data_IF_364644827165
#
_entry.id   IF_364644827165
#
_cell.length_a   1.000
_cell.length_b   1.000
_cell.length_c   1.000
_cell.angle_alpha   90.00
_cell.angle_beta   90.00
_cell.angle_gamma   90.00
#
_symmetry.space_group_name_H-M   'P 1'
#
loop_
_entity.id
_entity.type
_entity.pdbx_description
1 polymer ?
#
# COMPACT_ATOMS: atom_id res chain seq x y z
N UNK A 1 -86.76 -54.15 31.47
CA UNK A 1 -85.22 -54.26 32.20
C UNK A 1 -85.06 -55.50 33.08
N UNK A 2 -84.14 -56.26 33.53
CA UNK A 2 -84.24 -57.75 34.07
C UNK A 2 -83.94 -56.96 35.83
N UNK A 3 -84.70 -57.42 36.63
CA UNK A 3 -84.64 -57.51 38.20
C UNK A 3 -83.05 -57.85 38.63
N UNK A 4 -82.26 -56.85 38.99
CA UNK A 4 -80.85 -57.65 39.70
C UNK A 4 -81.07 -58.60 41.05
N UNK A 5 -81.91 -58.54 41.23
CA UNK A 5 -82.33 -59.59 42.67
C UNK A 5 -82.60 -61.06 41.97
N UNK A 6 -83.55 -61.31 40.94
CA UNK A 6 -84.14 -62.22 40.17
C UNK A 6 -83.39 -62.67 39.03
N UNK A 7 -83.39 -62.04 38.32
CA UNK A 7 -83.19 -61.82 36.82
C UNK A 7 -84.72 -61.81 35.99
N UNK A 8 -85.23 -61.95 36.00
CA UNK A 8 -86.79 -61.75 36.09
C UNK A 8 -87.47 -60.22 34.99
N UNK A 9 -87.91 -60.63 34.44
CA UNK A 9 -88.03 -59.47 33.22
C UNK A 9 -89.17 -58.02 33.86
N UNK A 10 -88.77 -56.86 34.21
CA UNK A 10 -89.43 -55.86 34.48
C UNK A 10 -89.93 -55.27 33.92
N UNK A 11 -91.29 -54.84 33.48
CA UNK A 11 -91.52 -53.93 32.26
C UNK A 11 -91.19 -52.75 33.18
N UNK A 12 -90.78 -52.12 31.96
CA UNK A 12 -90.17 -50.39 31.99
C UNK A 12 -91.40 -49.69 32.49
N UNK A 13 -91.02 -49.25 33.87
CA UNK A 13 -91.60 -47.72 35.01
C UNK A 13 -92.38 -48.93 35.80
N UNK A 14 -91.96 -49.84 36.16
CA UNK A 14 -92.46 -50.95 37.15
C UNK A 14 -91.58 -50.31 38.39
N UNK A 15 -92.30 -49.99 39.33
CA UNK A 15 -91.13 -49.24 40.59
C UNK A 15 -90.97 -50.99 41.70
N UNK A 16 -91.42 -52.27 41.52
CA UNK A 16 -91.48 -52.99 41.92
C UNK A 16 -91.63 -54.55 41.21
N UNK A 17 -90.49 -55.51 41.38
CA UNK A 17 -90.37 -56.57 40.70
C UNK A 17 -91.15 -57.72 40.99
N UNK A 18 -92.66 -57.85 40.23
CA UNK A 18 -93.72 -58.81 40.29
C UNK A 18 -93.39 -59.99 41.00
N UNK A 19 -92.39 -60.66 40.78
CA UNK A 19 -91.50 -62.15 41.08
C UNK A 19 -90.96 -61.83 42.13
N UNK A 20 -90.26 -60.80 42.85
CA UNK A 20 -89.68 -61.35 44.13
C UNK A 20 -90.02 -60.08 45.15
N UNK A 21 -90.69 -59.46 44.74
CA UNK A 21 -91.43 -57.91 45.14
C UNK A 21 -90.05 -56.79 45.92
N UNK A 22 -89.05 -57.00 45.27
CA UNK A 22 -88.12 -55.83 45.89
C UNK A 22 -87.69 -54.64 44.55
N UNK A 23 -87.50 -53.47 45.10
CA UNK A 23 -87.61 -52.48 44.05
C UNK A 23 -86.49 -52.76 43.01
N UNK A 24 -87.32 -51.99 41.54
CA UNK A 24 -86.79 -51.91 40.82
C UNK A 24 -85.51 -50.70 40.62
N UNK A 25 -84.64 -51.05 40.66
CA UNK A 25 -83.37 -50.04 40.40
C UNK A 25 -84.00 -49.32 39.44
N UNK A 26 -84.75 -48.28 39.38
CA UNK A 26 -84.63 -47.41 38.29
C UNK A 26 -83.27 -47.00 38.09
N UNK A 27 -82.73 -46.73 36.57
CA UNK A 27 -81.29 -46.00 36.73
C UNK A 27 -81.52 -44.52 36.85
N UNK A 28 -81.01 -44.26 37.54
CA UNK A 28 -80.67 -42.89 37.60
C UNK A 28 -80.17 -41.87 36.47
N UNK A 29 -81.34 -42.11 35.47
CA UNK A 29 -81.11 -41.35 34.29
C UNK A 29 -80.70 -39.72 34.74
N UNK A 30 -82.14 -39.10 35.70
CA UNK A 30 -82.06 -38.02 35.76
C UNK A 30 -81.32 -37.07 36.91
N UNK A 31 -80.79 -38.02 37.93
CA UNK A 31 -79.68 -37.19 38.77
C UNK A 31 -77.91 -36.15 37.96
N UNK A 32 -78.13 -36.89 36.82
CA UNK A 32 -76.34 -36.38 36.11
C UNK A 32 -76.43 -35.62 35.46
N UNK A 33 -77.96 -34.74 34.75
CA UNK A 33 -77.83 -33.87 34.32
C UNK A 33 -78.46 -32.31 34.84
N UNK A 34 -78.82 -32.28 36.20
CA UNK A 34 -78.94 -31.43 36.99
C UNK A 34 -77.84 -30.95 37.73
N UNK A 35 -77.04 -32.42 38.59
CA UNK A 35 -75.72 -32.22 38.98
C UNK A 35 -74.54 -31.33 37.96
N UNK A 36 -74.35 -31.64 36.94
CA UNK A 36 -74.18 -31.10 36.00
C UNK A 36 -73.97 -29.72 35.20
N UNK A 37 -75.40 -29.48 35.51
CA UNK A 37 -76.04 -28.21 34.90
C UNK A 37 -75.77 -27.38 36.43
N UNK A 38 -76.02 -27.58 37.42
CA UNK A 38 -75.22 -26.57 38.17
C UNK A 38 -74.15 -26.63 38.63
N UNK A 39 -73.16 -28.01 38.40
CA UNK A 39 -71.83 -27.89 38.39
C UNK A 39 -71.24 -26.56 37.49
N UNK A 40 -71.80 -26.60 36.12
CA UNK A 40 -71.25 -25.74 35.02
C UNK A 40 -71.68 -23.95 35.69
N UNK A 41 -72.86 -24.09 36.06
CA UNK A 41 -73.52 -22.69 36.45
C UNK A 41 -72.10 -22.47 37.82
N UNK A 42 -72.01 -22.61 38.69
CA UNK A 42 -71.61 -22.69 39.88
C UNK A 42 -70.02 -22.48 39.72
N UNK A 43 -69.47 -23.09 38.35
CA UNK A 43 -67.96 -22.78 37.90
C UNK A 43 -68.11 -21.86 37.02
N UNK A 44 -69.03 -21.03 36.22
CA UNK A 44 -69.16 -19.89 35.36
C UNK A 44 -68.99 -18.92 36.48
N UNK A 45 -69.85 -18.85 37.60
CA UNK A 45 -70.35 -18.14 38.74
C UNK A 45 -69.15 -18.13 39.90
N UNK A 46 -68.90 -19.40 40.04
CA UNK A 46 -67.10 -18.63 40.99
C UNK A 46 -66.20 -17.84 39.98
N UNK A 47 -65.85 -18.40 38.96
CA UNK A 47 -65.00 -17.79 37.74
C UNK A 47 -65.32 -16.29 37.43
N UNK A 48 -66.15 -15.57 38.08
CA UNK A 48 -66.43 -14.38 37.56
C UNK A 48 -66.37 -13.91 39.03
N UNK A 49 -65.16 -13.24 39.65
CA UNK A 49 -64.95 -12.17 40.40
C UNK A 49 -66.10 -11.58 40.19
N UNK A 50 -66.45 -10.94 40.80
CA UNK A 50 -67.12 -9.66 40.52
C UNK A 50 -66.05 -8.63 41.50
N UNK A 51 -64.87 -8.23 40.09
CA UNK A 51 -64.00 -6.82 40.50
C UNK A 51 -64.79 -5.73 40.61
N UNK A 52 -64.48 -5.51 42.14
CA UNK A 52 -64.47 -3.49 42.05
C UNK A 52 -65.03 -2.73 40.91
N UNK A 53 -65.78 -1.42 40.97
CA UNK A 53 -65.51 -0.91 39.99
C UNK A 53 -64.25 0.18 39.69
N UNK A 54 -63.54 -0.16 41.00
CA UNK A 54 -61.99 0.46 41.44
C UNK A 54 -61.18 -0.68 40.07
N UNK A 55 -61.37 -1.93 40.71
CA UNK A 55 -60.53 -2.77 39.98
C UNK A 55 -60.76 -3.02 38.46
N UNK A 56 -62.36 -2.81 37.85
CA UNK A 56 -62.63 -2.85 36.53
C UNK A 56 -61.79 -1.21 36.14
N UNK A 57 -61.78 -0.34 36.65
CA UNK A 57 -61.55 0.45 35.66
C UNK A 57 -59.46 0.61 35.48
N UNK A 58 -58.98 -0.12 36.82
CA UNK A 58 -57.42 -0.26 36.60
C UNK A 58 -56.96 -1.16 35.49
N UNK A 59 -58.19 -2.10 35.38
CA UNK A 59 -57.98 -3.20 34.16
C UNK A 59 -58.24 -2.59 32.64
N UNK A 60 -59.34 -1.86 32.53
CA UNK A 60 -59.58 -1.22 31.74
C UNK A 60 -58.40 -0.15 30.95
N UNK A 61 -57.71 0.65 31.71
CA UNK A 61 -56.32 1.44 32.02
C UNK A 61 -55.11 0.47 31.76
N UNK A 62 -54.98 -0.08 32.01
CA UNK A 62 -54.07 -1.63 32.09
C UNK A 62 -54.36 -1.71 30.71
N UNK A 63 -55.73 -2.53 30.42
CA UNK A 63 -55.69 -3.09 28.56
C UNK A 63 -55.55 -1.97 27.44
N UNK A 64 -56.13 -0.48 27.94
CA UNK A 64 -55.98 0.55 26.91
C UNK A 64 -54.13 0.66 26.85
N UNK A 65 -53.43 1.04 28.04
CA UNK A 65 -52.02 1.29 28.07
C UNK A 65 -51.17 0.02 26.97
N UNK A 66 -51.70 -1.04 27.40
CA UNK A 66 -50.65 -2.43 26.96
C UNK A 66 -50.43 -2.28 25.23
N UNK A 67 -51.37 -2.17 24.15
CA UNK A 67 -51.02 -1.66 22.99
C UNK A 67 -49.95 -0.71 23.39
N UNK A 68 -49.96 0.10 23.51
CA UNK A 68 -48.81 1.69 23.86
C UNK A 68 -47.34 0.73 24.21
N UNK A 69 -47.50 0.45 25.34
CA UNK A 69 -46.22 -0.28 25.74
C UNK A 69 -45.63 -1.43 24.68
N UNK A 70 -46.33 -2.26 24.60
CA UNK A 70 -46.06 -2.81 23.19
C UNK A 70 -45.55 -2.77 22.38
N UNK A 71 -46.05 -1.65 21.44
CA UNK A 71 -45.46 -0.88 20.70
C UNK A 71 -44.43 0.07 20.68
N UNK A 72 -44.27 0.85 21.86
CA UNK A 72 -43.10 1.24 21.99
C UNK A 72 -41.90 -0.08 22.18
N UNK A 73 -42.05 -1.02 23.23
CA UNK A 73 -41.03 -2.14 23.03
C UNK A 73 -40.45 -2.70 21.94
N UNK A 74 -41.45 -2.54 20.82
CA UNK A 74 -40.96 -3.14 19.80
C UNK A 74 -40.25 -2.37 18.52
N UNK A 75 -40.85 -0.98 18.73
CA UNK A 75 -39.77 0.23 18.26
C UNK A 75 -38.33 0.19 19.16
N UNK A 76 -38.19 0.03 20.20
CA UNK A 76 -36.97 0.17 21.18
C UNK A 76 -35.98 -1.34 20.80
N UNK A 77 -36.83 -2.38 20.13
CA UNK A 77 -36.13 -3.37 20.00
C UNK A 77 -35.90 -3.03 18.72
N UNK A 78 -36.26 -2.56 17.21
CA UNK A 78 -36.12 -2.33 16.35
C UNK A 78 -35.00 -1.03 16.20
N UNK A 79 -34.99 -0.01 16.52
CA UNK A 79 -33.32 1.40 17.46
C UNK A 79 -32.81 -0.03 17.73
N UNK A 80 -32.72 -0.62 18.86
CA UNK A 80 -31.31 -1.43 18.79
C UNK A 80 -30.89 -2.46 17.94
N UNK A 81 -31.85 -3.08 17.43
CA UNK A 81 -31.28 -4.05 16.24
C UNK A 81 -30.71 -3.06 15.52
N UNK A 82 -31.19 -1.74 14.95
CA UNK A 82 -30.50 -1.36 13.59
C UNK A 82 -29.26 -0.51 14.03
N UNK A 83 -28.75 -0.23 15.68
CA UNK A 83 -27.89 0.58 16.08
C UNK A 83 -26.73 -0.82 16.36
N UNK A 84 -27.01 -1.68 16.70
CA UNK A 84 -26.16 -3.61 16.72
C UNK A 84 -25.94 -3.46 14.67
N UNK A 85 -26.71 -3.73 14.17
CA UNK A 85 -26.54 -3.95 12.39
C UNK A 85 -25.46 -2.71 11.99
N UNK A 86 -25.57 -1.54 12.40
CA UNK A 86 -24.85 -0.58 12.11
C UNK A 86 -23.43 -0.56 12.64
N UNK A 87 -23.13 -0.99 13.92
CA UNK A 87 -22.00 -1.55 14.43
C UNK A 87 -21.26 -2.28 14.12
N UNK A 88 -21.93 -3.56 13.49
CA UNK A 88 -21.30 -4.75 12.75
C UNK A 88 -21.00 -3.81 11.60
N UNK A 89 -21.49 -2.97 10.49
CA UNK A 89 -21.08 -3.30 9.96
C UNK A 89 -19.82 -2.02 9.55
N UNK A 90 -19.93 -0.89 10.51
CA UNK A 90 -18.97 -0.03 10.77
C UNK A 90 -17.98 -1.09 10.78
N UNK A 91 -17.64 -2.36 11.92
CA UNK A 91 -16.49 -2.79 12.24
C UNK A 91 -16.32 -3.28 11.52
N UNK A 92 -17.12 -4.51 10.17
CA UNK A 92 -16.30 -4.80 8.99
C UNK A 92 -15.99 -3.67 7.96
N UNK A 93 -16.22 -2.56 7.91
CA UNK A 93 -15.61 -1.89 6.90
C UNK A 93 -14.66 -1.16 7.89
N UNK A 94 -14.26 -1.07 9.21
CA UNK A 94 -13.16 -0.50 9.64
C UNK A 94 -11.88 -1.79 9.21
N UNK A 95 -12.39 -2.62 9.44
CA UNK A 95 -10.98 -3.91 8.99
C UNK A 95 -11.19 -4.79 7.79
N UNK A 96 -11.68 -3.57 6.90
CA UNK A 96 -11.78 -4.70 5.36
C UNK A 96 -11.08 -3.41 4.50
N UNK A 97 -9.49 -4.02 4.26
CA UNK A 97 -8.63 -3.36 3.03
C UNK A 97 -9.23 -2.55 2.22
N UNK A 98 -10.05 -3.37 1.17
CA UNK A 98 -10.44 -3.15 0.01
C UNK A 98 -11.81 -1.50 0.51
N UNK A 99 -12.54 -1.98 1.45
CA UNK A 99 -12.85 -0.62 2.24
C UNK A 99 -12.21 0.79 2.06
N UNK A 100 -11.23 0.15 2.20
CA UNK A 100 -10.03 1.50 3.46
C UNK A 100 -9.66 2.40 1.90
N UNK A 101 -8.99 1.15 1.39
CA UNK A 101 -8.31 1.43 -0.83
C UNK A 101 -9.17 2.72 -0.98
N UNK A 102 -10.67 2.16 -1.32
CA UNK A 102 -11.87 2.62 -2.06
C UNK A 102 -12.08 4.44 -1.51
N UNK A 103 -12.58 4.03 -0.56
CA UNK A 103 -12.58 4.95 0.59
C UNK A 103 -11.51 6.18 0.53
N UNK A 104 -10.17 6.04 0.75
CA UNK A 104 -9.05 6.64 0.07
C UNK A 104 -9.31 7.14 -1.36
N UNK A 105 -9.37 6.28 -2.16
CA UNK A 105 -9.45 7.16 -3.82
C UNK A 105 -10.75 7.74 -3.99
N UNK A 106 -11.83 7.95 -3.03
CA UNK A 106 -13.07 8.95 -3.18
C UNK A 106 -12.91 10.15 -2.82
N UNK A 107 -11.56 9.97 -1.47
CA UNK A 107 -11.65 11.45 -0.88
C UNK A 107 -10.06 12.16 -1.41
N UNK A 108 -9.69 11.15 -2.18
CA UNK A 108 -8.46 11.64 -2.87
C UNK A 108 -9.24 12.58 -4.58
N UNK A 109 -10.39 11.86 -5.25
CA UNK A 109 -10.64 12.69 -6.08
C UNK A 109 -11.49 13.70 -5.56
N UNK A 110 -12.14 13.92 -4.46
CA UNK A 110 -12.78 14.91 -3.96
C UNK A 110 -11.66 15.84 -3.44
N UNK A 111 -10.35 15.88 -3.55
CA UNK A 111 -9.50 16.49 -2.76
C UNK A 111 -9.44 17.17 -1.21
N UNK A 112 -10.08 15.71 -0.59
CA UNK A 112 -9.72 16.03 0.92
C UNK A 112 -8.98 15.12 1.31
N UNK A 113 -7.67 15.34 1.10
CA UNK A 113 -5.98 14.33 1.19
C UNK A 113 -5.87 14.12 3.07
N UNK A 114 -6.27 15.18 3.44
CA UNK A 114 -6.31 14.84 5.31
C UNK A 114 -7.21 13.31 5.71
N UNK A 115 -8.48 13.52 4.84
CA UNK A 115 -9.45 12.25 5.13
C UNK A 115 -8.20 10.70 4.11
N UNK A 116 -8.27 11.01 2.63
CA UNK A 116 -7.55 9.88 1.97
C UNK A 116 -6.35 9.51 3.01
N UNK A 117 -5.17 10.75 3.50
CA UNK A 117 -4.38 9.53 4.53
C UNK A 117 -4.53 8.98 5.25
N UNK A 118 -5.85 9.04 6.11
CA UNK A 118 -6.53 8.36 7.31
C UNK A 118 -6.75 7.28 7.01
N UNK A 119 -7.59 7.37 5.73
CA UNK A 119 -8.03 5.76 5.20
C UNK A 119 -6.95 5.23 4.73
N UNK A 120 -5.64 5.42 3.51
CA UNK A 120 -4.37 4.68 3.71
C UNK A 120 -3.85 4.37 5.07
N UNK A 121 -3.67 5.15 5.89
CA UNK A 121 -3.21 4.41 7.17
C UNK A 121 -3.74 3.33 7.47
N UNK A 122 -5.36 2.83 7.66
CA UNK A 122 -5.86 1.89 8.08
C UNK A 122 -5.71 1.06 7.24
N UNK A 123 -6.07 1.22 6.28
CA UNK A 123 -5.22 -0.42 5.34
C UNK A 123 -3.73 -0.52 5.22
N UNK A 124 -3.24 0.21 5.84
CA UNK A 124 -1.69 0.00 6.12
C UNK A 124 -1.80 -0.91 7.24
N UNK A 125 -2.09 -0.77 7.96
CA UNK A 125 -2.40 -1.14 9.48
C UNK A 125 -2.99 -2.74 9.27
N UNK A 126 -3.22 -3.07 8.36
CA UNK A 126 -4.54 -3.96 7.77
C UNK A 126 -3.62 -5.01 6.93
N UNK A 127 -2.85 -4.45 6.02
CA UNK A 127 -2.10 -4.94 5.01
C UNK A 127 -0.32 -4.00 5.22
N UNK A 128 0.51 -4.73 6.05
CA UNK A 128 1.67 -3.75 6.44
C UNK A 128 2.34 -3.83 5.10
N UNK A 129 2.20 -4.38 4.52
CA UNK A 129 2.79 -4.68 3.10
C UNK A 129 2.67 -3.74 1.54
N UNK A 130 1.67 -3.48 2.27
CA UNK A 130 0.52 -3.19 0.74
C UNK A 130 1.76 -1.55 0.50
N UNK A 131 2.21 -2.10 -1.41
CA UNK A 131 2.79 -1.11 -2.29
C UNK A 131 1.90 -0.08 -2.46
N UNK A 132 0.66 -0.30 -3.23
CA UNK A 132 -0.12 0.67 -3.17
C UNK A 132 -0.95 1.75 -2.36
N UNK A 133 -0.99 1.34 -1.12
CA UNK A 133 -1.30 2.60 -0.06
C UNK A 133 -0.08 3.73 0.12
N UNK A 134 1.42 2.71 -0.19
CA UNK A 134 2.85 3.92 0.32
C UNK A 134 2.44 4.72 -1.26
N UNK A 135 2.22 4.12 -2.30
CA UNK A 135 2.68 5.24 -3.40
C UNK A 135 1.29 6.22 -3.50
N UNK A 136 0.22 5.29 -3.35
CA UNK A 136 -1.02 7.00 -3.05
C UNK A 136 -0.35 7.90 -1.91
N UNK A 137 0.23 7.35 -1.09
CA UNK A 137 0.91 8.44 0.37
C UNK A 137 1.51 9.01 -0.05
N UNK A 138 2.84 8.57 -0.64
CA UNK A 138 3.83 9.41 -1.11
C UNK A 138 3.33 10.48 -2.13
N UNK A 139 2.59 9.80 -3.46
CA UNK A 139 1.65 11.05 -4.18
C UNK A 139 0.96 12.38 -3.76
N UNK A 140 0.37 12.02 -2.43
CA UNK A 140 -0.09 12.99 -1.49
C UNK A 140 0.99 13.97 -1.09
N UNK A 141 2.00 13.40 -0.20
CA UNK A 141 3.09 13.98 0.04
C UNK A 141 3.45 14.80 -1.05
N UNK A 142 3.78 14.48 -2.14
CA UNK A 142 4.64 15.16 -3.21
C UNK A 142 3.58 16.32 -3.60
N UNK A 143 2.38 16.18 -3.84
CA UNK A 143 0.97 17.20 -3.92
C UNK A 143 1.07 18.55 -2.76
N UNK A 144 1.84 18.16 -1.53
CA UNK A 144 2.13 19.32 -0.46
C UNK A 144 3.34 20.02 -0.40
N UNK A 145 4.38 19.51 -1.57
CA UNK A 145 5.17 19.69 -1.49
C UNK A 145 6.55 19.28 -0.31
N UNK A 146 6.16 18.26 0.23
CA UNK A 146 6.89 16.95 1.66
C UNK A 146 7.67 16.51 0.53
N UNK A 147 8.40 16.28 -0.28
CA UNK A 147 9.35 15.20 -1.06
C UNK A 147 10.01 14.28 -0.01
N UNK A 148 10.69 14.73 0.96
CA UNK A 148 11.12 14.19 2.26
C UNK A 148 10.42 13.24 3.02
N UNK A 149 9.18 12.90 2.95
CA UNK A 149 8.19 12.12 3.25
C UNK A 149 8.14 10.93 2.04
N UNK A 150 7.58 11.75 0.52
CA UNK A 150 7.82 11.36 -0.47
C UNK A 150 8.85 9.65 -1.02
N UNK A 151 10.23 10.52 -0.48
CA UNK A 151 11.78 9.44 -1.15
C UNK A 151 10.94 8.77 0.29
N UNK A 152 10.99 8.30 1.11
CA UNK A 152 10.64 7.28 2.89
C UNK A 152 9.92 6.25 1.80
N UNK A 153 8.64 6.85 1.50
CA UNK A 153 7.60 5.72 1.22
C UNK A 153 8.10 5.17 -0.33
N UNK A 154 8.35 5.89 -1.36
CA UNK A 154 9.07 5.21 -2.72
C UNK A 154 9.79 4.58 -2.13
N UNK A 155 11.16 4.81 -1.20
CA UNK A 155 11.99 3.95 -0.84
C UNK A 155 11.43 2.49 -0.52
N UNK A 156 10.52 2.72 0.15
CA UNK A 156 10.07 1.44 1.04
C UNK A 156 9.29 0.81 0.27
N UNK A 157 8.36 1.11 -1.19
CA UNK A 157 7.89 0.60 -2.04
C UNK A 157 8.71 -0.37 -2.82
N UNK A 158 10.17 0.15 -3.54
CA UNK A 158 11.01 -0.66 -3.94
C UNK A 158 11.46 -1.45 -3.22
N UNK A 159 11.75 -1.21 -2.07
CA UNK A 159 12.39 -2.61 -1.41
C UNK A 159 11.12 -3.66 -0.86
N UNK A 160 9.93 -3.55 -0.94
CA UNK A 160 8.79 -4.47 -1.07
C UNK A 160 8.58 -5.11 -2.29
N UNK A 161 8.54 -4.28 -3.50
CA UNK A 161 8.47 -4.73 -4.38
C UNK A 161 9.56 -3.44 -5.58
N UNK A 162 10.77 -4.68 -6.07
CA UNK A 162 11.37 -4.29 -7.13
C UNK A 162 11.55 -3.77 -7.95
N UNK A 163 10.44 -4.12 -8.51
CA UNK A 163 9.59 -3.88 -10.00
C UNK A 163 9.00 -3.02 -10.12
N UNK A 164 8.43 -2.27 -9.15
CA UNK A 164 7.53 -0.76 -9.00
C UNK A 164 8.03 0.24 -10.00
N UNK A 165 7.78 0.12 -10.84
CA UNK A 165 7.92 1.29 -11.90
C UNK A 165 8.10 2.84 -11.73
N UNK A 166 6.80 2.91 -11.64
CA UNK A 166 6.40 4.05 -11.03
C UNK A 166 6.97 5.14 -9.66
N UNK A 167 7.36 4.02 -8.90
CA UNK A 167 8.40 4.47 -8.00
C UNK A 167 9.44 4.32 -8.22
N UNK A 168 10.13 4.18 -8.76
CA UNK A 168 11.47 4.79 -9.38
C UNK A 168 11.41 5.86 -10.56
N UNK A 169 10.26 6.30 -11.37
CA UNK A 169 10.07 7.16 -11.98
C UNK A 169 9.96 8.59 -10.94
N UNK A 170 8.85 8.74 -10.11
CA UNK A 170 8.60 9.90 -8.80
C UNK A 170 10.42 10.04 -8.38
N UNK A 171 10.94 8.83 -8.11
CA UNK A 171 12.38 9.13 -7.46
C UNK A 171 12.94 10.10 -8.08
N UNK A 172 13.16 9.31 -9.44
CA UNK A 172 14.40 10.10 -10.46
C UNK A 172 13.72 11.52 -10.35
N UNK A 173 12.73 11.80 -10.66
CA UNK A 173 12.32 12.86 -10.63
C UNK A 173 12.57 14.19 -9.50
N UNK A 174 11.96 13.55 -8.51
CA UNK A 174 12.54 14.32 -7.11
C UNK A 174 13.93 14.37 -7.16
N UNK A 175 15.32 13.10 -7.44
CA UNK A 175 16.47 13.44 -7.56
C UNK A 175 16.93 14.39 -8.46
N UNK A 176 16.41 14.23 -10.17
CA UNK A 176 16.69 15.09 -11.11
C UNK A 176 16.13 16.96 -10.69
N UNK A 177 14.78 17.15 -10.17
CA UNK A 177 14.63 18.24 -9.89
C UNK A 177 15.73 18.89 -8.86
N UNK A 178 16.13 18.33 -8.39
CA UNK A 178 17.22 18.43 -7.33
C UNK A 178 18.59 18.55 -7.65
N UNK A 179 18.91 17.92 -8.57
CA UNK A 179 20.22 18.17 -9.36
C UNK A 179 21.11 16.72 -8.59
N UNK A 180 20.59 15.70 -7.44
CA UNK A 180 20.91 15.25 -7.32
C UNK A 180 21.55 13.42 -8.00
N UNK A 181 21.88 14.07 -8.87
CA UNK A 181 22.33 12.85 -9.99
C UNK A 181 23.22 11.12 -9.11
N UNK A 182 23.87 11.91 -8.17
CA UNK A 182 24.46 10.30 -7.65
C UNK A 182 23.44 9.85 -6.86
N UNK A 183 22.14 10.33 -6.34
CA UNK A 183 21.36 9.58 -5.93
C UNK A 183 20.26 8.76 -6.88
N UNK A 184 20.50 9.39 -8.04
CA UNK A 184 19.95 8.99 -9.15
C UNK A 184 20.54 7.65 -9.73
N UNK A 185 21.98 7.71 -9.59
CA UNK A 185 23.08 6.36 -9.95
C UNK A 185 23.26 5.38 -8.78
N UNK A 186 22.96 5.75 -7.68
CA UNK A 186 23.09 4.82 -6.97
C UNK A 186 21.63 3.70 -6.77
N UNK A 187 20.09 4.86 -6.91
CA UNK A 187 18.93 4.20 -7.45
C UNK A 187 18.61 2.99 -8.33
N UNK A 188 19.72 3.34 -9.49
CA UNK A 188 19.67 2.43 -11.05
C UNK A 188 20.41 1.23 -10.69
N UNK A 189 20.74 0.83 -9.31
CA UNK A 189 21.43 -0.46 -8.67
C UNK A 189 20.81 -1.18 -8.06
N UNK A 190 19.16 -0.94 -8.06
CA UNK A 190 18.55 -1.81 -7.03
C UNK A 190 17.46 -2.38 -8.33
N UNK A 191 17.87 -2.29 -9.39
CA UNK A 191 16.72 -2.99 -10.22
C UNK A 191 17.59 -3.45 -10.91
N UNK A 192 17.76 -5.00 -11.87
CA UNK A 192 17.99 -5.18 -12.96
C UNK A 192 16.65 -5.83 -13.98
N UNK A 193 15.83 -5.06 -14.03
CA UNK A 193 14.88 -5.00 -14.85
C UNK A 193 14.87 -3.88 -16.19
N UNK A 194 15.01 -4.79 -17.02
CA UNK A 194 15.79 -3.51 -18.28
C UNK A 194 14.70 -2.50 -18.67
N UNK A 195 13.26 -2.66 -18.54
CA UNK A 195 12.74 -1.58 -18.98
C UNK A 195 12.35 -0.24 -17.72
N UNK A 196 13.04 -0.41 -16.47
CA UNK A 196 13.34 0.71 -15.64
C UNK A 196 14.45 0.66 -15.80
N UNK A 197 15.10 -0.07 -15.68
CA UNK A 197 16.99 0.18 -16.26
C UNK A 197 17.12 1.36 -17.71
N UNK A 198 16.31 1.27 -18.86
CA UNK A 198 16.17 2.24 -19.46
C UNK A 198 15.15 3.86 -19.23
N UNK A 199 15.09 4.18 -17.84
CA UNK A 199 14.84 5.11 -17.13
C UNK A 199 15.52 6.31 -16.87
N UNK A 200 17.08 5.26 -16.31
CA UNK A 200 18.55 6.21 -15.88
C UNK A 200 19.09 6.78 -17.31
N UNK A 201 18.69 6.02 -18.09
CA UNK A 201 19.56 6.25 -19.17
C UNK A 201 19.95 7.73 -19.74
N UNK A 202 19.32 8.51 -19.59
CA UNK A 202 19.21 10.39 -19.54
C UNK A 202 20.15 10.81 -18.33
N UNK A 203 20.40 9.81 -17.21
CA UNK A 203 21.23 10.14 -16.23
C UNK A 203 22.24 10.04 -15.64
N UNK A 204 22.51 8.24 -16.18
CA UNK A 204 23.94 7.70 -16.89
C UNK A 204 25.13 8.14 -17.42
N UNK A 205 26.00 8.68 -17.05
CA UNK A 205 26.89 9.03 -17.82
C UNK A 205 28.56 8.35 -17.77
N UNK A 206 28.61 7.29 -18.48
CA UNK A 206 29.97 6.59 -18.88
C UNK A 206 31.50 7.56 -18.28
N UNK A 207 32.12 6.88 -17.87
CA UNK A 207 33.40 7.43 -17.69
C UNK A 207 34.25 7.01 -18.86
N UNK A 208 35.30 8.16 -18.83
CA UNK A 208 36.09 8.12 -20.52
C UNK A 208 36.98 7.51 -19.53
N UNK A 209 37.50 7.20 -21.29
CA UNK A 209 39.23 5.92 -21.20
C UNK A 209 40.29 6.87 -21.20
N UNK A 210 41.01 6.96 -20.70
CA UNK A 210 42.71 7.59 -21.18
C UNK A 210 43.39 6.93 -21.21
N UNK A 211 44.39 6.90 -22.37
CA UNK A 211 45.39 5.85 -22.88
C UNK A 211 46.96 7.28 -23.18
N UNK A 212 47.91 6.35 -22.88
CA UNK A 212 47.82 5.09 -22.07
C UNK A 212 47.92 5.45 -20.82
N UNK A 213 47.51 4.19 -20.23
CA UNK A 213 48.03 4.23 -18.53
C UNK A 213 48.72 4.78 -17.67
N UNK A 214 48.40 5.43 -16.60
CA UNK A 214 49.80 5.71 -15.70
C UNK A 214 50.93 5.08 -15.77
N UNK A 215 52.05 5.89 -15.95
CA UNK A 215 53.68 5.12 -16.07
C UNK A 215 54.66 6.25 -16.10
N UNK A 216 55.94 6.26 -16.15
CA UNK A 216 56.56 7.05 -16.80
C UNK A 216 57.44 6.57 -17.93
N UNK A 217 57.38 7.59 -19.01
CA UNK A 217 58.19 7.80 -20.25
C UNK A 217 58.91 8.82 -20.64
N UNK A 218 60.13 8.07 -21.51
CA UNK A 218 61.57 8.65 -21.81
C UNK A 218 61.43 9.26 -23.03
N UNK A 219 60.21 9.64 -23.61
CA UNK A 219 59.78 10.22 -24.90
C UNK A 219 58.58 10.75 -25.59
N UNK A 220 58.67 11.71 -25.86
CA UNK A 220 57.30 13.03 -26.04
C UNK A 220 56.03 11.43 -25.95
N UNK A 221 55.20 11.72 -25.08
CA UNK A 221 53.96 11.54 -24.83
C UNK A 221 52.58 12.02 -25.93
N UNK A 222 52.10 11.30 -26.32
CA UNK A 222 50.62 11.55 -27.08
C UNK A 222 49.29 10.55 -26.24
N UNK A 223 48.89 11.39 -25.53
CA UNK A 223 47.59 10.95 -24.73
C UNK A 223 46.05 11.40 -25.46
N UNK A 224 45.60 10.22 -25.59
CA UNK A 224 43.93 9.99 -25.70
C UNK A 224 43.16 9.98 -25.10
N UNK A 225 42.08 10.30 -25.30
CA UNK A 225 41.00 10.31 -24.84
C UNK A 225 39.75 9.66 -25.17
N UNK A 226 38.84 9.05 -24.62
CA UNK A 226 38.15 8.11 -25.52
C UNK A 226 36.16 7.97 -24.50
N UNK A 227 35.20 8.38 -25.25
CA UNK A 227 34.01 7.59 -24.68
C UNK A 227 33.48 6.74 -25.37
N UNK A 228 32.92 5.26 -24.83
CA UNK A 228 31.81 4.86 -25.45
C UNK A 228 30.36 5.17 -26.10
N UNK A 229 30.07 6.16 -25.62
CA UNK A 229 28.84 7.09 -25.87
C UNK A 229 29.33 8.06 -26.57
N UNK A 230 28.26 8.60 -27.42
CA UNK A 230 28.79 10.17 -27.96
C UNK A 230 28.64 11.28 -26.83
N UNK A 231 29.31 11.23 -25.97
CA UNK A 231 29.47 12.25 -25.03
C UNK A 231 30.42 13.52 -25.57
N UNK A 232 30.56 14.86 -24.61
CA UNK A 232 31.13 16.08 -24.44
C UNK A 232 32.70 15.27 -23.18
N UNK A 233 33.43 15.30 -24.07
CA UNK A 233 34.27 15.10 -22.93
C UNK A 233 34.98 16.37 -22.63
N UNK A 234 35.54 16.54 -21.64
CA UNK A 234 36.38 17.73 -20.80
C UNK A 234 37.60 17.43 -20.08
N UNK A 235 38.73 17.60 -20.32
CA UNK A 235 39.38 17.53 -19.39
C UNK A 235 40.65 18.51 -19.01
N UNK A 236 41.76 18.20 -17.96
CA UNK A 236 42.42 18.94 -17.64
C UNK A 236 43.91 18.44 -17.89
N UNK A 237 44.77 19.00 -17.87
CA UNK A 237 46.87 18.77 -17.36
C UNK A 237 47.32 19.03 -16.40
N UNK A 238 46.97 20.22 -15.28
CA UNK A 238 47.37 20.02 -14.30
C UNK A 238 46.59 19.35 -12.99
N UNK A 239 45.63 18.93 -13.43
CA UNK A 239 45.21 17.67 -12.13
C UNK A 239 44.32 18.69 -11.42
N UNK A 240 43.52 19.85 -12.14
CA UNK A 240 42.15 20.52 -11.66
C UNK A 240 40.77 19.53 -12.16
N UNK A 241 40.20 20.07 -11.69
CA UNK A 241 38.58 19.27 -11.81
C UNK A 241 38.02 19.71 -13.32
N UNK A 242 37.94 19.09 -14.14
CA UNK A 242 37.47 19.30 -15.39
C UNK A 242 36.13 19.58 -15.69
N UNK A 243 35.36 19.60 -14.10
CA UNK A 243 33.88 19.77 -14.44
C UNK A 243 33.71 21.43 -14.46
N UNK A 244 35.06 21.92 -13.84
CA UNK A 244 34.91 23.14 -13.87
C UNK A 244 36.05 24.50 -14.41
N UNK A 245 36.92 23.52 -14.90
CA UNK A 245 38.11 24.41 -15.66
C UNK A 245 38.35 23.64 -16.68
N UNK A 246 37.65 22.57 -17.45
CA UNK A 246 38.11 21.74 -18.35
C UNK A 246 37.62 22.24 -19.39
N UNK A 247 38.75 21.58 -20.57
CA UNK A 247 39.14 21.81 -22.25
C UNK A 247 38.43 20.85 -22.69
N UNK A 248 37.82 21.62 -23.58
CA UNK A 248 36.55 20.26 -24.83
C UNK A 248 37.95 19.88 -25.11
N UNK A 249 37.85 18.18 -25.27
CA UNK A 249 38.53 17.23 -25.98
C UNK A 249 37.97 17.01 -27.30
N UNK A 250 38.96 17.50 -28.44
CA UNK A 250 38.29 17.02 -29.85
C UNK A 250 39.11 15.63 -30.12
N UNK A 251 37.87 14.53 -30.25
CA UNK A 251 38.68 13.39 -30.61
C UNK A 251 39.43 13.11 -31.75
N UNK A 252 40.10 12.13 -31.80
CA UNK A 252 41.13 12.02 -32.85
C UNK A 252 42.75 13.18 -32.35
N UNK A 253 42.42 14.18 -31.81
CA UNK A 253 43.49 14.91 -31.57
C UNK A 253 44.10 14.46 -30.02
N UNK A 254 45.19 14.11 -29.71
CA UNK A 254 45.70 13.61 -28.89
C UNK A 254 45.88 14.60 -28.39
N UNK A 255 46.56 14.75 -26.75
CA UNK A 255 47.40 15.58 -25.78
C UNK A 255 48.23 15.50 -25.89
N UNK A 256 50.02 16.03 -26.41
CA UNK A 256 50.90 15.78 -26.87
C UNK A 256 51.84 16.54 -25.46
N UNK A 257 52.52 16.06 -24.92
CA UNK A 257 53.43 16.33 -23.79
C UNK A 257 55.06 16.13 -24.22
N UNK A 258 55.55 17.37 -24.34
CA UNK A 258 56.96 17.54 -25.28
C UNK A 258 58.23 17.90 -23.89
N UNK A 259 57.72 18.14 -23.21
CA UNK A 259 58.71 18.49 -21.86
C UNK A 259 58.68 17.42 -20.52
N UNK A 260 60.19 17.24 -20.26
CA UNK A 260 60.08 16.68 -18.85
C UNK A 260 58.93 17.53 -17.94
N UNK A 261 58.55 16.90 -16.73
CA UNK A 261 57.35 17.27 -15.87
C UNK A 261 56.88 15.99 -15.42
N UNK A 262 55.86 16.37 -14.40
CA UNK A 262 54.39 15.57 -13.82
C UNK A 262 53.47 16.20 -14.15
N UNK A 263 52.57 15.11 -14.70
CA UNK A 263 51.57 15.71 -15.05
C UNK A 263 50.15 15.02 -14.47
N UNK A 264 48.81 15.41 -14.42
CA UNK A 264 48.33 15.01 -13.62
C UNK A 264 46.78 15.15 -14.87
N UNK A 265 46.38 13.96 -15.88
CA UNK A 265 45.47 14.65 -16.74
C UNK A 265 44.31 14.06 -15.77
N UNK A 266 43.09 14.75 -16.26
CA UNK A 266 41.50 14.17 -15.63
C UNK A 266 40.78 14.52 -16.85
N UNK A 267 39.98 13.36 -16.81
CA UNK A 267 38.66 13.65 -18.04
C UNK A 267 37.49 13.36 -17.59
N UNK A 268 36.71 13.73 -17.43
CA UNK A 268 35.23 13.65 -17.51
C UNK A 268 34.18 13.36 -18.60
N UNK A 269 33.24 12.73 -18.93
CA UNK A 269 32.14 12.84 -20.33
C UNK A 269 30.80 13.66 -19.29
N UNK A 270 30.58 14.56 -20.33
CA UNK A 270 29.32 15.13 -20.07
C UNK A 270 28.08 15.12 -21.62
N UNK A 271 26.96 14.78 -20.72
CA UNK A 271 25.64 14.24 -22.15
C UNK A 271 25.02 15.51 -22.26
N UNK A 272 24.30 15.48 -23.14
CA UNK A 272 22.90 16.23 -23.70
C UNK A 272 22.53 16.67 -22.93
N UNK A 273 22.27 16.44 -21.45
CA UNK A 273 21.50 16.66 -20.65
C UNK A 273 22.19 17.96 -19.62
N UNK A 274 23.46 18.06 -19.87
CA UNK A 274 24.63 18.54 -19.19
C UNK A 274 24.98 18.26 -18.10
N UNK A 275 25.02 16.06 -17.21
CA UNK A 275 25.06 16.05 -16.39
C UNK A 275 26.56 15.47 -16.73
N UNK A 276 27.64 15.93 -15.77
CA UNK A 276 29.06 15.55 -15.80
C UNK A 276 29.05 13.77 -14.95
N UNK A 277 29.74 12.74 -15.52
CA UNK A 277 29.97 11.68 -14.92
C UNK A 277 30.88 11.70 -14.23
N UNK A 278 32.10 10.73 -13.57
CA UNK A 278 32.78 10.58 -12.71
C UNK A 278 34.16 10.61 -13.44
N UNK A 279 34.96 11.86 -12.36
CA UNK A 279 36.07 12.23 -13.07
C UNK A 279 37.16 11.15 -13.06
N UNK A 280 37.88 10.33 -14.12
CA UNK A 280 39.22 9.74 -14.07
C UNK A 280 40.39 10.31 -13.82
N UNK A 281 41.28 10.12 -13.65
CA UNK A 281 42.65 10.12 -13.30
C UNK A 281 44.02 9.23 -14.00
N UNK A 282 44.63 9.94 -14.56
CA UNK A 282 45.51 9.25 -15.09
C UNK A 282 47.34 10.08 -14.60
N UNK A 283 48.18 9.96 -14.12
CA UNK A 283 49.71 10.18 -13.27
C UNK A 283 50.18 10.06 -14.63
N UNK A 284 51.23 10.94 -15.21
CA UNK A 284 52.33 10.44 -15.88
C UNK A 284 53.95 11.59 -15.27
N UNK A 285 54.81 10.60 -15.55
CA UNK A 285 55.90 11.15 -15.81
C UNK A 285 57.12 10.91 -16.69
N UNK A 286 57.46 12.47 -17.59
CA UNK A 286 57.85 12.31 -18.41
C UNK A 286 59.84 12.79 -18.01
N UNK A 287 60.55 11.82 -18.54
CA UNK A 287 61.72 12.18 -18.48
C UNK A 287 62.52 11.92 -19.82
N UNK A 288 62.03 13.32 -20.43
CA UNK A 288 62.56 13.12 -21.57
C UNK A 288 64.31 13.16 -21.81
N UNK A 289 65.19 12.56 -22.27
CA UNK A 289 66.39 12.55 -22.45
C UNK A 289 67.07 13.31 -23.65
N UNK A 290 68.00 13.95 -23.12
CA UNK A 290 68.44 15.56 -23.91
C UNK A 290 69.10 14.86 -25.61
N UNK A 291 68.57 14.76 -26.61
CA UNK A 291 68.00 14.99 -28.08
C UNK A 291 70.22 15.07 -28.00
N UNK A 292 71.31 14.38 -28.16
CA UNK A 292 72.35 14.33 -28.33
C UNK A 292 72.78 15.89 -29.81
N UNK A 293 72.82 16.86 -28.96
CA UNK A 293 73.27 17.71 -30.55
C UNK A 293 73.86 17.30 -31.64
N UNK A 294 73.63 17.71 -33.18
CA UNK A 294 74.19 17.33 -33.81
C UNK A 294 75.92 17.54 -33.67
N UNK A 295 76.84 16.62 -33.85
CA UNK A 295 78.15 16.75 -34.27
C UNK A 295 78.52 17.87 -35.17
N UNK A 296 79.21 19.06 -34.77
CA UNK A 296 79.30 19.88 -35.40
C UNK A 296 80.75 19.46 -36.50
N UNK A 297 80.71 18.78 -37.73
CA UNK A 297 81.56 18.09 -38.22
C UNK A 297 82.07 19.86 -38.73
N UNK A 298 83.65 19.81 -37.79
CA UNK A 298 84.63 20.97 -38.07
C UNK A 298 85.21 20.52 -39.35
N UNK A 299 84.57 20.83 -40.72
CA UNK A 299 85.78 20.79 -42.05
C UNK A 299 87.12 21.02 -42.03
N UNK A 300 88.05 19.88 -41.66
CA UNK A 300 89.14 20.44 -41.58
C UNK A 300 89.55 20.52 -43.12
N UNK A 301 89.97 22.56 -42.83
CA UNK A 301 90.16 22.96 -44.31
C UNK A 301 91.84 22.11 -44.25
N UNK A 302 92.27 21.19 -45.12
CA UNK A 302 93.62 20.87 -45.65
C UNK A 302 94.00 21.89 -46.93
N UNK A 303 94.80 23.21 -46.09
CA UNK A 303 95.81 23.57 -46.75
C UNK A 303 96.53 23.02 -47.65
N UNK A 304 96.54 22.77 -49.02
CA UNK A 304 97.40 22.12 -49.88
C UNK A 304 98.37 23.61 -49.71
N UNK A 305 99.56 23.10 -49.14
CA UNK A 305 100.93 24.01 -49.79
C UNK A 305 101.83 23.45 -51.17
N UNK A 306 101.07 24.17 -52.16
CA UNK A 306 102.14 24.48 -53.64
C UNK A 306 103.69 24.51 -53.34
N UNK A 307 104.70 23.67 -53.52
CA UNK A 307 106.20 23.66 -53.59
C UNK A 307 106.17 23.36 -55.34
N UNK A 308 107.06 24.45 -55.48
CA UNK A 308 107.55 24.26 -57.30
C UNK A 308 108.13 23.77 -57.17
#
# INVERSE_FOLDING_TARGET
MKCANCDAEIKDGSIYCPVCGKEAQMVNGYASLEDDFLHSLLREGINKRILSPEEQARLRKRKQAMPIIVTGLILAILIAVGVVVKLFIDYKNDNSYEYQMKMAQSEMVDHNYESAMGYLARALAIVPEDVESRMEMAEIYLLHEKEDAAIVLLTEVIRLDEDYRDAYECLIDIYAENEQYEKIKTLSEYTEDKEIKALFTDYLVTTPSIYPSSDTFYDELNVSIFSVDDYAIYYTTDGTDPTTNGKRYIEGVGITFDNSGLYKVKAVCKNKNGIYGEVVTQNYQIVLTPKPEPETQTEEVLEVIEEQ
#
